data_IF_680953638695
#
_entry.id   IF_680953638695
#
_cell.length_a   1.000
_cell.length_b   1.000
_cell.length_c   1.000
_cell.angle_alpha   90.00
_cell.angle_beta   90.00
_cell.angle_gamma   90.00
#
_symmetry.space_group_name_H-M   'P 1'
#
loop_
_entity.id
_entity.type
_entity.pdbx_description
1 polymer ?
#
# COMPACT_ATOMS: atom_id res chain seq x y z
N UNK A 1 16.28 -5.61 27.36
CA UNK A 1 15.78 -4.62 26.29
C UNK A 1 14.78 -3.80 27.47
N UNK A 2 14.34 -2.79 27.90
CA UNK A 2 13.09 -1.82 28.27
C UNK A 2 12.11 -1.47 26.89
N UNK A 3 10.97 -2.21 27.01
CA UNK A 3 10.36 -1.58 25.76
C UNK A 3 8.99 -0.79 26.90
N UNK A 4 8.72 0.26 26.04
CA UNK A 4 7.39 0.91 26.59
C UNK A 4 6.42 0.51 26.71
N UNK A 5 5.65 0.30 27.98
CA UNK A 5 4.29 -0.58 27.36
C UNK A 5 3.48 0.55 28.32
N UNK A 6 2.10 0.44 28.13
CA UNK A 6 1.10 0.87 29.18
C UNK A 6 1.30 0.26 30.31
N UNK A 7 0.43 0.70 31.33
CA UNK A 7 0.34 -0.02 32.65
C UNK A 7 -0.55 -0.81 32.31
N UNK A 8 -1.05 -2.41 33.27
CA UNK A 8 -2.15 -3.27 32.98
C UNK A 8 -2.91 -2.98 33.00
N UNK A 9 -3.83 -1.89 33.77
CA UNK A 9 -5.10 -1.88 33.82
C UNK A 9 -5.37 -0.77 32.11
N UNK A 10 -4.70 0.37 32.26
CA UNK A 10 -4.64 0.69 30.71
C UNK A 10 -4.67 0.31 29.30
N UNK A 11 -3.84 -0.82 29.84
CA UNK A 11 -3.98 -1.50 28.57
C UNK A 11 -5.06 -2.57 27.76
N UNK A 12 -5.51 -3.09 29.52
CA UNK A 12 -6.64 -4.06 29.03
C UNK A 12 -7.87 -2.83 28.44
N UNK A 13 -8.12 -1.85 29.17
CA UNK A 13 -8.78 -0.98 28.39
C UNK A 13 -8.57 -0.55 26.93
N UNK A 14 -7.93 -0.14 26.44
CA UNK A 14 -6.97 -0.38 25.53
C UNK A 14 -7.45 -1.25 24.56
N UNK A 15 -7.37 -2.70 25.08
CA UNK A 15 -7.67 -3.83 24.51
C UNK A 15 -9.13 -4.29 23.91
N UNK A 16 -10.04 -3.39 24.78
CA UNK A 16 -11.48 -3.54 24.60
C UNK A 16 -12.23 -2.53 23.48
N UNK A 17 -11.59 -1.15 23.71
CA UNK A 17 -11.36 -0.32 22.66
C UNK A 17 -10.87 -0.72 21.16
N UNK A 18 -9.92 -1.18 21.28
CA UNK A 18 -9.43 -1.74 19.74
C UNK A 18 -9.97 -2.53 19.36
N UNK A 19 -10.64 -3.59 20.13
CA UNK A 19 -11.65 -4.46 19.41
C UNK A 19 -12.42 -4.19 19.02
N UNK A 20 -13.23 -2.92 19.65
CA UNK A 20 -14.66 -2.63 19.36
C UNK A 20 -14.20 -1.44 17.72
N UNK A 21 -13.50 -1.38 17.48
CA UNK A 21 -13.15 -0.58 16.66
C UNK A 21 -12.21 -0.96 15.53
N UNK A 22 -11.40 -1.86 15.66
CA UNK A 22 -11.13 -2.65 14.74
C UNK A 22 -12.73 -3.78 13.76
N UNK A 23 -13.55 -4.19 14.80
CA UNK A 23 -14.68 -4.55 14.21
C UNK A 23 -15.88 -4.18 13.44
N UNK A 24 -16.03 -2.25 13.84
CA UNK A 24 -17.29 -1.67 13.80
C UNK A 24 -16.49 -0.46 12.83
N UNK A 25 -15.14 -0.50 12.53
CA UNK A 25 -15.44 0.71 11.94
C UNK A 25 -14.14 0.59 10.70
N UNK A 26 -12.84 -0.36 11.48
CA UNK A 26 -11.71 -0.66 10.45
C UNK A 26 -12.21 -1.81 9.13
N UNK A 27 -13.29 -2.71 10.20
CA UNK A 27 -13.75 -3.71 8.92
C UNK A 27 -15.01 -3.38 8.59
N UNK A 28 -15.53 -2.37 8.85
CA UNK A 28 -17.44 -2.02 8.18
C UNK A 28 -17.38 -2.12 7.17
N UNK A 29 -18.80 -2.80 6.52
CA UNK A 29 -18.72 -3.66 4.87
C UNK A 29 -18.21 -2.00 4.18
N UNK A 30 -18.50 -0.75 4.51
CA UNK A 30 -18.12 -0.06 3.67
C UNK A 30 -16.50 0.42 3.28
N UNK A 31 -16.38 0.14 4.58
CA UNK A 31 -14.49 0.78 4.52
C UNK A 31 -13.89 -0.69 3.72
N UNK A 32 -14.70 -2.07 3.80
CA UNK A 32 -13.97 -3.15 3.42
C UNK A 32 -14.17 -2.66 1.78
N UNK A 33 -15.45 -2.36 1.23
CA UNK A 33 -15.59 -2.15 -0.46
C UNK A 33 -14.68 -1.52 -0.93
N UNK A 34 -14.27 -0.57 -0.97
CA UNK A 34 -13.21 0.52 -0.55
C UNK A 34 -11.56 -0.31 -1.14
N UNK A 35 -11.73 -0.70 0.24
CA UNK A 35 -10.16 -1.72 0.25
C UNK A 35 -9.91 -2.27 -0.94
N UNK A 36 -11.35 -3.33 -1.18
CA UNK A 36 -11.20 -4.41 -2.35
C UNK A 36 -10.60 -3.38 -3.60
N UNK A 37 -11.18 -2.65 -4.05
CA UNK A 37 -11.78 -1.76 -5.15
C UNK A 37 -10.13 -0.93 -5.02
N UNK A 38 -9.43 -0.16 -4.32
CA UNK A 38 -7.66 -0.01 -4.07
C UNK A 38 -6.98 -1.19 -4.68
N UNK A 39 -7.24 -2.65 -3.86
CA UNK A 39 -6.62 -3.00 -4.03
C UNK A 39 -6.61 -4.08 -5.12
N UNK A 40 -7.77 -3.73 -6.15
CA UNK A 40 -7.52 -3.91 -7.84
C UNK A 40 -7.27 -3.35 -8.23
N UNK A 41 -7.12 -2.17 -7.99
CA UNK A 41 -5.88 -1.44 -8.70
C UNK A 41 -4.49 -1.40 -8.75
N UNK A 42 -4.16 -1.69 -7.46
CA UNK A 42 -2.83 -2.38 -6.99
C UNK A 42 -2.37 -3.83 -7.66
N UNK A 43 -2.91 -4.16 -7.77
CA UNK A 43 -3.46 -6.05 -7.97
C UNK A 43 -2.50 -5.35 -10.11
N UNK A 44 -3.60 -4.83 -10.44
CA UNK A 44 -3.34 -4.39 -11.86
C UNK A 44 -2.25 -3.76 -12.39
N UNK A 45 -1.48 -2.57 -11.20
CA UNK A 45 -0.45 -1.33 -11.63
C UNK A 45 1.13 -2.09 -11.38
N UNK A 46 1.15 -2.77 -10.22
CA UNK A 46 2.22 -3.38 -9.99
C UNK A 46 3.15 -4.76 -11.12
N UNK A 47 1.85 -5.21 -11.63
CA UNK A 47 2.69 -6.21 -12.78
C UNK A 47 3.10 -5.52 -14.11
N UNK A 48 2.24 -4.28 -14.17
CA UNK A 48 2.46 -3.70 -15.30
C UNK A 48 3.81 -2.65 -15.18
N UNK A 49 3.68 -1.82 -14.08
CA UNK A 49 5.22 -1.40 -13.98
C UNK A 49 6.31 -2.20 -13.77
N UNK A 50 6.36 -3.41 -13.27
CA UNK A 50 7.45 -4.55 -13.26
C UNK A 50 7.64 -5.12 -14.80
N UNK A 51 6.53 -5.27 -15.75
CA UNK A 51 6.87 -5.72 -17.13
C UNK A 51 7.47 -4.40 -17.80
N UNK A 52 6.87 -3.19 -17.36
CA UNK A 52 7.11 -1.78 -17.91
C UNK A 52 8.31 -0.69 -17.33
N UNK A 53 9.07 -1.33 -16.49
CA UNK A 53 9.92 -0.39 -16.38
C UNK A 53 10.15 1.31 -16.94
N UNK A 54 10.08 1.34 -18.06
CA UNK A 54 9.74 2.63 -18.36
C UNK A 54 8.75 3.48 -18.67
N UNK A 55 7.58 2.60 -18.02
CA UNK A 55 6.14 3.21 -17.62
C UNK A 55 6.11 4.50 -16.19
N UNK A 56 7.62 4.00 -15.42
CA UNK A 56 7.74 4.71 -14.28
C UNK A 56 8.09 6.41 -15.13
N UNK A 57 7.87 7.40 -13.91
CA UNK A 57 8.46 8.50 -14.09
C UNK A 57 9.87 8.56 -14.36
N UNK A 58 10.67 9.97 -14.82
CA UNK A 58 11.25 9.85 -15.57
C UNK A 58 12.60 10.25 -13.98
N UNK A 59 11.89 10.56 -13.35
CA UNK A 59 12.81 10.51 -11.96
C UNK A 59 13.05 9.15 -10.99
N UNK A 60 12.13 7.90 -11.45
CA UNK A 60 12.67 6.94 -10.72
C UNK A 60 13.78 6.02 -11.86
N UNK A 61 13.52 6.87 -12.87
CA UNK A 61 14.57 5.58 -14.23
C UNK A 61 16.08 5.72 -13.93
N UNK A 62 17.07 6.00 -12.86
CA UNK A 62 17.97 5.73 -12.22
C UNK A 62 17.86 4.75 -11.26
N UNK A 63 16.94 4.31 -10.61
CA UNK A 63 16.73 3.56 -9.53
C UNK A 63 16.33 1.96 -10.16
N UNK A 64 15.40 2.17 -11.20
CA UNK A 64 15.21 0.96 -12.03
C UNK A 64 16.69 0.37 -13.05
N UNK A 65 17.59 1.81 -13.44
CA UNK A 65 18.90 1.16 -14.42
C UNK A 65 19.55 0.65 -13.28
N UNK A 66 19.88 1.13 -12.18
CA UNK A 66 20.32 0.62 -11.00
C UNK A 66 19.82 -0.75 -10.53
N UNK A 67 19.19 -1.22 -10.46
CA UNK A 67 18.35 -2.68 -9.87
C UNK A 67 19.28 -3.47 -10.85
N UNK A 68 19.29 -4.23 -9.95
CA UNK A 68 20.78 -5.83 -10.15
C UNK A 68 20.00 -6.70 -10.57
N UNK A 69 18.72 -7.22 -9.98
CA UNK A 69 17.69 -8.00 -10.14
C UNK A 69 16.78 -7.25 -9.88
N UNK A 70 15.59 -8.80 -10.71
CA UNK A 70 14.07 -8.72 -10.12
C UNK A 70 13.63 -8.18 -9.23
N UNK A 71 13.79 -8.65 -7.89
CA UNK A 71 13.68 -8.08 -6.68
C UNK A 71 14.11 -6.71 -5.88
N UNK A 72 15.21 -6.20 -6.84
CA UNK A 72 15.37 -4.98 -6.58
C UNK A 72 14.47 -4.34 -7.70
N UNK A 73 14.81 -4.24 -8.81
CA UNK A 73 13.25 -3.89 -9.53
C UNK A 73 11.82 -4.01 -8.82
N UNK A 74 11.45 -5.17 -8.37
CA UNK A 74 10.42 -4.95 -7.70
C UNK A 74 10.38 -4.26 -6.32
N UNK A 75 11.29 -4.07 -5.88
CA UNK A 75 11.12 -3.01 -4.67
C UNK A 75 11.10 -1.28 -5.25
N UNK A 76 11.65 -1.40 -6.16
CA UNK A 76 11.58 0.20 -6.61
C UNK A 76 10.31 0.70 -7.03
N UNK A 77 9.27 -0.26 -8.17
CA UNK A 77 8.04 -0.77 -8.14
C UNK A 77 7.04 -0.28 -7.14
N UNK A 78 7.19 -0.77 -6.24
CA UNK A 78 6.45 -0.83 -4.88
C UNK A 78 6.89 0.50 -4.45
N UNK A 79 8.07 1.12 -4.15
CA UNK A 79 8.31 2.50 -3.43
C UNK A 79 7.86 3.55 -4.54
N UNK A 80 7.64 3.56 -5.79
CA UNK A 80 6.60 4.18 -6.42
C UNK A 80 5.35 4.03 -6.01
N UNK A 81 4.69 2.69 -6.08
CA UNK A 81 3.04 2.55 -5.77
C UNK A 81 3.14 3.35 -4.32
N UNK A 82 3.93 3.20 -3.02
CA UNK A 82 3.41 3.07 -1.91
C UNK A 82 2.90 4.94 -1.77
N UNK A 83 4.15 5.54 -2.53
CA UNK A 83 4.24 7.14 -2.81
C UNK A 83 3.31 7.94 -3.09
N UNK A 84 2.10 6.59 -4.00
CA UNK A 84 0.95 7.42 -4.81
C UNK A 84 0.06 7.76 -3.54
N UNK A 85 -1.63 8.90 -4.03
CA UNK A 85 -2.43 9.06 -2.96
C UNK A 85 -3.47 7.78 -3.79
N UNK A 86 -4.36 7.35 -2.87
CA UNK A 86 -5.54 6.64 -3.31
C UNK A 86 -6.01 6.86 -5.00
N UNK A 87 -6.42 8.23 -4.61
CA UNK A 87 -6.85 9.13 -6.11
C UNK A 87 -5.50 9.14 -7.14
N UNK A 88 -4.67 9.24 -7.00
CA UNK A 88 -3.69 9.25 -7.94
C UNK A 88 -3.81 7.69 -8.44
N UNK A 89 -3.71 6.99 -7.68
CA UNK A 89 -3.39 5.32 -7.94
C UNK A 89 -4.91 4.67 -8.50
N UNK A 90 -6.30 5.21 -8.48
CA UNK A 90 -7.48 4.90 -9.31
C UNK A 90 -7.17 5.64 -10.75
N UNK A 91 -6.68 7.01 -10.44
CA UNK A 91 -6.54 7.77 -12.31
C UNK A 91 -5.42 6.88 -13.03
N UNK A 92 -4.05 6.36 -12.45
CA UNK A 92 -3.36 6.03 -13.58
C UNK A 92 -3.92 4.22 -13.64
N UNK A 93 -4.59 3.51 -12.83
CA UNK A 93 -4.92 2.54 -13.20
C UNK A 93 -5.61 2.60 -14.58
N UNK A 94 -7.00 3.66 -14.46
CA UNK A 94 -7.73 4.28 -15.36
C UNK A 94 -7.12 4.04 -16.76
N UNK A 95 -5.33 4.93 -16.70
CA UNK A 95 -5.29 5.44 -17.91
C UNK A 95 -4.40 4.17 -18.62
N UNK A 96 -3.90 3.53 -17.48
CA UNK A 96 -2.78 2.24 -17.90
C UNK A 96 -3.25 0.99 -18.40
N UNK A 97 -4.55 0.71 -16.99
CA UNK A 97 -4.96 -0.65 -17.55
C UNK A 97 -6.46 -0.77 -17.86
N UNK A 98 -6.76 0.73 -17.85
CA UNK A 98 -8.37 1.04 -18.29
C UNK A 98 -9.03 0.64 -19.74
#
# INVERSE_FOLDING_TARGET
MTVIRFSKPLYQDLKAVRSFLFTRMYRAPSVMAVRAEVTEKLDGLFPLYLAKPQLLPAEWQVDVEAATDQTALARVVADYIAGMTDRFAIQEHQRLCG
#
